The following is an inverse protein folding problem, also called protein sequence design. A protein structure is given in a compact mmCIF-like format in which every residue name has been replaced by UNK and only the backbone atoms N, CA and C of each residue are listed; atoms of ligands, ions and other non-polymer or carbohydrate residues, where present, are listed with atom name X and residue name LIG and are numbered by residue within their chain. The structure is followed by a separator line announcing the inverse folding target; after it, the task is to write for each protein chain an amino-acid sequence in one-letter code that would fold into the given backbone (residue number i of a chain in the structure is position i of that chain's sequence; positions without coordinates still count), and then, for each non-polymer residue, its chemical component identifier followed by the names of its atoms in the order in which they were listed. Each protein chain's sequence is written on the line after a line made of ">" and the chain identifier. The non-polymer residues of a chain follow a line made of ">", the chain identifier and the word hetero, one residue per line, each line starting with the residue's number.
data_IF_982601655989
#
_entry.id   IF_982601655989
#
_cell.length_a   1.000
_cell.length_b   1.000
_cell.length_c   1.000
_cell.angle_alpha   90.00
_cell.angle_beta   90.00
_cell.angle_gamma   90.00
#
_symmetry.space_group_name_H-M   'P 1'
#
loop_
_entity.id
_entity.type
_entity.pdbx_description
1 polymer ?
#
# COMPACT_ATOMS: atom_id res chain seq x y z
N UNK A 1 14.17 8.53 -1.90
CA UNK A 1 14.25 6.72 -1.50
C UNK A 1 13.43 5.91 -1.80
N UNK A 2 13.41 4.64 -1.72
CA UNK A 2 12.14 3.54 -2.11
C UNK A 2 12.25 2.90 -1.01
N UNK A 3 10.89 2.70 0.15
CA UNK A 3 11.07 1.05 0.45
C UNK A 3 9.68 0.31 0.97
N UNK A 4 9.55 -0.60 0.73
CA UNK A 4 8.30 -1.31 1.29
C UNK A 4 7.96 -1.43 2.45
N UNK A 5 6.82 -0.96 2.97
CA UNK A 5 6.47 -1.00 3.86
C UNK A 5 5.64 -2.26 4.45
N UNK A 6 5.58 -2.79 5.56
CA UNK A 6 5.36 -4.59 6.26
C UNK A 6 4.18 -3.42 7.46
N UNK A 7 3.44 -5.00 8.28
CA UNK A 7 2.74 -4.58 9.49
C UNK A 7 1.80 -3.55 9.42
N UNK A 8 2.03 -2.63 10.33
CA UNK A 8 0.91 -1.72 10.85
C UNK A 8 0.86 -0.60 10.01
N UNK A 9 2.36 -0.34 9.44
CA UNK A 9 2.72 0.96 9.03
C UNK A 9 2.13 0.67 7.21
N UNK A 10 2.03 -0.16 6.89
CA UNK A 10 1.59 -0.96 5.79
C UNK A 10 0.03 -0.67 5.76
N UNK A 11 -0.58 -1.40 6.68
CA UNK A 11 -2.09 -1.39 6.75
C UNK A 11 -2.89 0.00 7.46
N UNK A 12 -2.41 0.88 7.27
CA UNK A 12 -2.47 2.49 8.03
C UNK A 12 -2.27 3.23 6.63
N UNK A 13 -1.29 2.91 6.07
CA UNK A 13 -1.05 3.41 4.47
C UNK A 13 -2.10 2.92 3.56
N UNK A 14 -2.21 1.43 3.73
CA UNK A 14 -3.26 0.65 2.58
C UNK A 14 -4.69 1.15 2.87
N UNK A 15 -5.12 1.77 3.98
CA UNK A 15 -6.11 2.12 4.76
C UNK A 15 -6.91 3.90 3.86
N UNK A 16 -5.42 4.60 3.77
CA UNK A 16 -5.41 5.53 3.02
C UNK A 16 -5.55 5.61 1.14
N UNK A 17 -4.78 4.76 0.77
CA UNK A 17 -4.66 4.28 0.16
C UNK A 17 -6.20 4.13 -0.70
N UNK A 18 -7.15 3.04 -0.14
CA UNK A 18 -8.24 2.97 0.00
C UNK A 18 -9.38 3.82 -0.12
N UNK A 19 -9.06 4.93 0.90
CA UNK A 19 -9.74 6.50 0.96
C UNK A 19 -9.63 7.00 -0.12
N UNK A 20 -8.45 7.19 -1.13
CA UNK A 20 -8.20 8.19 -1.88
C UNK A 20 -8.72 7.11 -3.42
N UNK A 21 -8.51 6.07 -3.64
CA UNK A 21 -8.82 5.17 -4.48
C UNK A 21 -9.50 3.28 -4.43
N UNK A 22 -11.46 3.48 -3.79
CA UNK A 22 -12.13 2.26 -3.81
C UNK A 22 -11.29 1.48 -4.39
N UNK A 23 -11.11 1.50 -6.09
CA UNK A 23 -10.82 -0.13 -6.78
C UNK A 23 -10.14 -1.00 -5.90
N UNK A 24 -8.93 -0.54 -5.35
CA UNK A 24 -7.82 -1.10 -5.04
C UNK A 24 -8.09 -2.37 -3.81
N UNK A 25 -9.50 -2.19 -3.51
CA UNK A 25 -9.33 -2.95 -2.67
C UNK A 25 -10.06 -4.14 -3.58
N UNK A 26 -10.49 -4.24 -4.59
CA UNK A 26 -11.00 -5.02 -5.87
C UNK A 26 -9.23 -6.14 -5.67
N UNK A 27 -8.83 -5.51 -6.29
CA UNK A 27 -7.13 -5.89 -6.42
C UNK A 27 -6.48 -6.87 -5.55
N UNK A 28 -6.62 -6.65 -4.29
CA UNK A 28 -6.49 -7.26 -3.10
C UNK A 28 -7.56 -9.03 -2.93
N UNK A 29 -8.60 -8.72 -3.50
CA UNK A 29 -9.40 -10.12 -3.57
C UNK A 29 -8.62 -10.88 -4.58
N UNK A 30 -8.35 -10.43 -5.90
CA UNK A 30 -7.86 -10.71 -6.74
C UNK A 30 -6.31 -11.92 -6.53
N UNK A 31 -5.97 -11.62 -5.69
CA UNK A 31 -4.40 -12.27 -5.29
C UNK A 31 -4.90 -12.93 -3.89
N UNK A 32 -3.65 -14.21 -3.54
CA UNK A 32 -3.26 -14.61 -2.21
C UNK A 32 -2.24 -13.87 -1.48
N UNK A 33 -1.11 -12.96 -2.76
CA UNK A 33 -0.19 -12.29 -1.96
C UNK A 33 -0.63 -11.02 -1.54
N UNK A 34 -0.05 -10.38 -0.31
CA UNK A 34 0.00 -9.27 -0.15
C UNK A 34 0.30 -8.29 -0.86
N UNK A 35 -0.30 -7.34 -1.39
CA UNK A 35 -0.04 -6.15 -2.08
C UNK A 35 1.08 -5.10 -1.43
N UNK A 36 2.04 -5.08 -2.28
CA UNK A 36 3.37 -4.35 -1.42
C UNK A 36 2.91 -2.46 -1.41
N UNK A 37 3.00 -1.80 -0.39
CA UNK A 37 2.46 -0.65 -0.32
C UNK A 37 4.14 -0.40 -0.13
N UNK A 38 4.86 1.01 -1.49
CA UNK A 38 5.60 1.59 -1.31
C UNK A 38 5.58 3.01 -1.01
N UNK A 39 6.76 3.34 0.30
CA UNK A 39 6.72 4.54 0.20
C UNK A 39 7.98 5.05 -0.66
N UNK A 40 7.62 6.56 -1.25
CA UNK A 40 8.75 7.14 -1.76
C UNK A 40 9.23 8.50 -0.71
N UNK A 41 10.77 8.63 -0.26
CA UNK A 41 11.13 9.50 0.11
C UNK A 41 11.73 10.44 -0.56
N UNK A 42 11.83 11.50 -0.48
CA UNK A 42 12.64 12.34 -0.89
C UNK A 42 14.03 12.08 -1.39
N UNK A 43 14.68 12.05 -2.52
CA UNK A 43 16.09 12.40 -3.09
C UNK A 43 16.78 13.52 -2.20
N UNK A 44 17.88 13.94 -1.48
CA UNK A 44 18.76 14.62 -1.45
C UNK A 44 19.38 14.87 -2.62
#
# INVERSE_FOLDING_TARGET
>A
RARTTAGEERLRLWKKALEFWPPYADYQLKTEREIPVVVLDPVQ
#
